data_IF_551597939930
#
_entry.id   IF_551597939930
#
_cell.length_a   1.000
_cell.length_b   1.000
_cell.length_c   1.000
_cell.angle_alpha   90.00
_cell.angle_beta   90.00
_cell.angle_gamma   90.00
#
_symmetry.space_group_name_H-M   'P 1'
#
loop_
_entity.id
_entity.type
_entity.pdbx_description
1 polymer ?
#
# COMPACT_ATOMS: atom_id res chain seq x y z
N UNK A 1 10.83 3.95 23.96
CA UNK A 1 12.22 3.37 22.74
C UNK A 1 11.67 1.79 21.99
N UNK A 2 11.84 2.00 20.88
CA UNK A 2 11.44 0.32 20.57
C UNK A 2 12.47 -0.52 20.24
N UNK A 3 12.29 -1.47 19.78
CA UNK A 3 13.01 -3.22 20.05
C UNK A 3 12.92 -3.94 19.00
N UNK A 4 13.89 -4.23 18.49
CA UNK A 4 13.68 -5.15 17.22
C UNK A 4 13.93 -6.59 17.91
N UNK A 5 12.96 -7.47 17.46
CA UNK A 5 13.23 -8.59 17.14
C UNK A 5 12.90 -9.67 15.49
N UNK A 6 13.75 -10.61 15.70
CA UNK A 6 12.96 -11.62 14.67
C UNK A 6 12.87 -12.54 14.99
N UNK A 7 11.59 -13.31 13.98
CA UNK A 7 10.93 -14.32 13.68
C UNK A 7 10.60 -14.64 12.74
N UNK A 8 10.33 -15.84 12.85
CA UNK A 8 9.74 -16.59 11.19
C UNK A 8 7.93 -16.54 11.59
N UNK A 9 7.19 -16.45 10.09
CA UNK A 9 6.19 -17.40 10.05
C UNK A 9 5.97 -18.25 9.36
N UNK A 10 5.39 -19.41 10.28
CA UNK A 10 5.86 -20.80 9.72
C UNK A 10 3.94 -20.88 9.00
N UNK A 11 4.14 -21.10 7.91
CA UNK A 11 2.39 -21.87 7.57
C UNK A 11 2.71 -22.25 6.03
N UNK A 12 1.50 -23.52 5.73
CA UNK A 12 1.90 -24.45 4.54
C UNK A 12 2.99 -25.06 4.13
N UNK A 13 4.00 -25.15 4.95
CA UNK A 13 5.47 -25.81 4.75
C UNK A 13 6.23 -24.41 4.09
N UNK A 14 6.16 -23.34 4.08
CA UNK A 14 6.78 -22.34 3.86
C UNK A 14 7.55 -21.24 5.22
N UNK A 15 8.37 -21.07 5.43
CA UNK A 15 8.84 -20.45 6.51
C UNK A 15 8.96 -18.89 5.82
N UNK A 16 8.98 -17.60 6.44
CA UNK A 16 9.39 -16.30 6.32
C UNK A 16 9.65 -15.35 7.09
N UNK A 17 10.96 -15.24 6.78
CA UNK A 17 11.70 -14.04 8.21
C UNK A 17 10.33 -12.95 8.50
N UNK A 18 10.59 -12.86 9.54
CA UNK A 18 10.10 -11.57 10.23
C UNK A 18 10.76 -10.71 11.11
N UNK A 19 10.33 -9.41 10.85
CA UNK A 19 11.12 -8.06 11.94
C UNK A 19 10.14 -7.40 12.85
N UNK A 20 10.20 -7.29 13.64
CA UNK A 20 9.49 -7.01 14.62
C UNK A 20 9.87 -5.84 15.50
N UNK A 21 9.23 -4.47 15.07
CA UNK A 21 9.79 -3.50 16.15
C UNK A 21 8.72 -3.32 17.22
N UNK A 22 8.63 -3.37 18.26
CA UNK A 22 7.74 -3.21 19.45
C UNK A 22 8.27 -1.96 20.52
N UNK A 23 7.27 -1.26 20.87
CA UNK A 23 7.36 0.02 21.07
C UNK A 23 6.08 -0.05 22.43
N UNK A 24 6.42 -0.16 23.75
CA UNK A 24 5.58 -0.84 24.86
C UNK A 24 4.09 -1.28 24.38
N UNK A 25 3.31 -1.18 24.23
CA UNK A 25 2.01 -2.23 24.14
C UNK A 25 1.89 -2.60 22.31
N UNK A 26 2.66 -2.20 21.77
CA UNK A 26 2.62 -1.89 20.20
C UNK A 26 3.51 -2.77 20.02
N UNK A 27 2.83 -3.14 18.65
CA UNK A 27 4.17 -4.29 17.82
C UNK A 27 3.79 -4.23 16.46
N UNK A 28 5.08 -3.84 15.26
CA UNK A 28 4.87 -3.49 13.78
C UNK A 28 5.45 -4.59 13.21
N UNK A 29 5.08 -5.27 12.38
CA UNK A 29 6.05 -6.58 11.77
C UNK A 29 5.93 -6.33 10.19
N UNK A 30 7.06 -6.52 9.60
CA UNK A 30 7.43 -6.74 8.67
C UNK A 30 8.37 -7.86 7.84
N UNK A 31 7.15 -8.71 6.77
CA UNK A 31 7.91 -9.76 5.64
C UNK A 31 8.38 -9.44 4.69
N UNK A 32 9.98 -9.45 4.59
CA UNK A 32 10.92 -9.10 3.57
C UNK A 32 10.62 -10.37 2.54
N UNK A 33 10.38 -11.36 2.50
CA UNK A 33 10.28 -12.07 1.18
C UNK A 33 8.91 -12.11 0.76
N UNK A 34 7.87 -11.51 1.29
CA UNK A 34 6.50 -11.24 0.94
C UNK A 34 6.42 -10.13 0.69
N UNK A 35 7.00 -10.02 -0.34
CA UNK A 35 6.34 -8.01 -1.33
C UNK A 35 7.31 -7.15 -0.24
N UNK A 36 8.12 -7.36 0.63
CA UNK A 36 8.71 -5.98 1.67
C UNK A 36 7.39 -5.92 2.17
N UNK A 37 6.43 -6.00 2.37
CA UNK A 37 4.96 -5.63 3.29
C UNK A 37 4.83 -5.51 4.74
N UNK A 38 4.42 -4.89 5.52
CA UNK A 38 3.90 -5.10 6.98
C UNK A 38 3.43 -6.03 6.89
N UNK A 39 2.83 -7.07 7.91
CA UNK A 39 2.43 -8.02 7.93
C UNK A 39 1.07 -7.87 9.31
N UNK A 40 2.10 -7.47 9.83
CA UNK A 40 0.68 -7.14 11.49
C UNK A 40 0.71 -5.88 12.12
N UNK A 41 0.16 -4.83 12.65
CA UNK A 41 0.36 -4.07 13.38
C UNK A 41 -0.80 -4.44 14.63
N UNK A 42 -0.64 -4.59 16.04
CA UNK A 42 -0.67 -4.82 17.01
C UNK A 42 -0.86 -3.63 18.62
N UNK A 43 -1.78 -4.06 18.91
CA UNK A 43 -2.15 -3.12 20.33
C UNK A 43 -2.17 -4.42 21.09
N UNK A 44 -0.98 -4.22 22.45
CA UNK A 44 -1.89 -5.39 23.59
C UNK A 44 -2.08 -6.96 23.01
N UNK A 45 -1.48 -7.33 21.25
CA UNK A 45 -1.59 -8.41 20.81
C UNK A 45 -3.21 -8.74 19.38
N UNK A 46 -3.75 -7.22 20.50
CA UNK A 46 -5.36 -6.95 19.51
C UNK A 46 -4.38 -6.77 17.96
N UNK A 47 -4.99 -7.35 17.10
CA UNK A 47 -4.20 -7.13 15.38
C UNK A 47 -5.41 -5.89 14.17
N UNK A 48 -4.76 -4.99 14.16
CA UNK A 48 -5.20 -3.62 13.17
C UNK A 48 -5.21 -4.14 11.82
N UNK A 49 -4.09 -5.25 11.26
CA UNK A 49 -4.15 -5.19 10.47
C UNK A 49 -4.98 -6.92 9.97
N UNK A 50 -5.25 -6.69 8.86
CA UNK A 50 -5.59 -8.17 7.81
C UNK A 50 -5.20 -8.86 7.64
N UNK A 51 -4.57 -10.21 7.82
CA UNK A 51 -3.69 -11.10 7.14
C UNK A 51 -5.08 -12.49 6.64
N UNK A 52 -4.72 -12.85 5.78
CA UNK A 52 -5.25 -13.98 4.66
C UNK A 52 -4.14 -15.02 4.86
N UNK A 53 -4.13 -15.71 5.32
CA UNK A 53 -3.09 -16.84 5.58
C UNK A 53 -2.83 -17.67 3.97
N UNK A 54 -3.89 -17.92 3.35
CA UNK A 54 -4.00 -18.39 1.81
C UNK A 54 -2.75 -17.33 0.68
N UNK A 55 -2.63 -16.05 1.46
CA UNK A 55 -1.97 -15.19 0.57
C UNK A 55 0.08 -15.17 1.00
N UNK A 56 0.04 -16.63 2.00
CA UNK A 56 1.18 -16.94 2.11
C UNK A 56 1.51 -18.35 1.71
N UNK A 57 0.46 -18.96 1.68
CA UNK A 57 0.97 -20.18 0.44
C UNK A 57 1.12 -20.24 -1.10
N UNK A 58 0.95 -19.27 -1.85
CA UNK A 58 0.18 -18.93 -3.18
C UNK A 58 1.47 -17.88 -3.79
N UNK A 59 1.87 -17.93 -4.77
CA UNK A 59 2.59 -17.03 -6.06
C UNK A 59 1.93 -15.85 -6.08
N UNK A 60 0.41 -16.10 -5.79
CA UNK A 60 -0.84 -14.78 -5.74
C UNK A 60 -0.21 -13.54 -5.21
N UNK A 61 -0.70 -12.47 -5.88
CA UNK A 61 -0.82 -11.04 -5.26
C UNK A 61 -0.86 -11.30 -3.78
N UNK A 62 -0.34 -10.98 -2.87
CA UNK A 62 -0.46 -10.78 -1.34
C UNK A 62 -2.28 -9.53 -1.09
N UNK A 63 -3.11 -10.10 -0.90
CA UNK A 63 -4.60 -9.21 -0.19
C UNK A 63 -4.56 -9.38 0.87
N UNK A 64 -3.45 -9.04 1.75
CA UNK A 64 -3.71 -8.69 3.29
C UNK A 64 -2.23 -7.95 3.44
N UNK A 65 -2.19 -7.62 5.08
CA UNK A 65 -1.59 -6.34 5.16
C UNK A 65 -1.34 -5.09 4.59
N UNK A 66 0.07 -4.68 4.35
CA UNK A 66 0.20 -3.49 3.84
C UNK A 66 0.85 -3.53 2.23
N UNK A 67 0.45 -3.94 0.98
CA UNK A 67 1.13 -4.03 0.12
C UNK A 67 1.65 -3.00 -0.64
N UNK A 68 2.63 -2.68 -1.23
CA UNK A 68 3.65 -1.64 -1.41
C UNK A 68 3.42 -1.61 -3.45
N UNK A 69 2.38 -0.47 -3.79
CA UNK A 69 2.14 0.09 -5.09
C UNK A 69 3.78 0.69 -5.79
N UNK A 70 3.84 -0.02 -7.02
CA UNK A 70 4.72 0.21 -7.60
C UNK A 70 5.21 -0.77 -8.94
N UNK A 71 4.86 -0.42 -10.07
CA UNK A 71 5.11 1.17 -10.88
C UNK A 71 3.70 1.73 -11.20
N UNK A 72 3.10 0.97 -10.72
CA UNK A 72 1.53 1.80 -10.58
C UNK A 72 0.40 1.27 -9.94
N UNK A 73 -0.39 1.92 -9.49
CA UNK A 73 -1.76 2.26 -8.78
C UNK A 73 -2.76 1.52 -9.57
N UNK A 74 -3.84 1.05 -9.61
CA UNK A 74 -4.76 -0.07 -9.87
C UNK A 74 -3.93 -1.11 -11.17
N UNK A 75 -4.70 -1.61 -12.40
CA UNK A 75 -4.66 -2.01 -13.37
C UNK A 75 -4.40 -1.35 -14.61
N UNK A 76 -3.09 -0.83 -15.17
CA UNK A 76 -3.61 -0.12 -16.91
C UNK A 76 -4.93 -0.74 -17.22
N UNK A 77 -4.88 0.48 -18.40
CA UNK A 77 -5.94 -0.43 -19.38
C UNK A 77 -5.11 -1.43 -20.40
N UNK A 78 -6.01 -2.63 -20.66
CA UNK A 78 -5.43 -3.32 -21.56
C UNK A 78 -4.39 -4.59 -20.35
N UNK A 79 -4.24 -4.00 -19.52
CA UNK A 79 -3.10 -4.51 -18.56
C UNK A 79 -1.54 -4.48 -19.20
N UNK A 80 -1.48 -3.27 -19.87
CA UNK A 80 0.07 -2.96 -20.46
C UNK A 80 0.63 -1.44 -20.13
N UNK A 81 1.69 -1.05 -19.52
CA UNK A 81 2.47 0.29 -20.12
C UNK A 81 2.91 0.22 -21.73
N UNK A 82 3.34 1.50 -21.95
CA UNK A 82 3.78 2.17 -23.24
C UNK A 82 4.83 2.74 -23.09
N UNK A 83 6.40 1.93 -23.50
CA UNK A 83 7.29 2.78 -23.14
C UNK A 83 7.85 2.90 -24.44
N UNK A 84 8.24 4.46 -25.12
CA UNK A 84 8.97 4.22 -26.25
C UNK A 84 8.64 3.70 -27.54
N UNK A 85 7.23 3.17 -27.83
CA UNK A 85 6.91 2.40 -28.79
C UNK A 85 6.53 0.40 -28.48
N UNK A 86 6.89 0.47 -27.49
CA UNK A 86 6.81 -0.84 -26.95
C UNK A 86 6.01 -1.21 -26.27
N UNK A 87 4.87 -2.28 -25.84
CA UNK A 87 4.31 -2.65 -24.58
C UNK A 87 4.73 -3.51 -24.01
N UNK A 88 4.79 -3.20 -22.41
CA UNK A 88 5.35 -4.39 -21.66
C UNK A 88 3.87 -4.66 -20.54
N UNK A 89 3.76 -5.65 -20.40
CA UNK A 89 2.51 -6.20 -19.35
C UNK A 89 2.74 -6.22 -18.08
N UNK A 90 1.93 -5.90 -17.72
CA UNK A 90 1.85 -5.48 -15.82
C UNK A 90 0.56 -5.95 -15.20
N UNK A 91 0.82 -6.22 -14.08
CA UNK A 91 -0.30 -6.59 -13.22
C UNK A 91 -0.63 -5.24 -12.83
N UNK A 92 -2.12 -5.44 -12.13
CA UNK A 92 -2.51 -4.66 -11.08
C UNK A 92 -1.75 -4.21 -9.88
N UNK A 93 -1.22 -2.78 -9.85
CA UNK A 93 -0.53 -2.71 -8.46
C UNK A 93 0.85 -2.89 -8.66
N UNK A 94 1.61 -3.34 -10.21
CA UNK A 94 2.98 -3.36 -10.52
C UNK A 94 3.54 -4.60 -10.24
N UNK A 95 4.72 -4.31 -9.40
CA UNK A 95 5.58 -5.29 -9.21
C UNK A 95 6.02 -5.53 -7.91
N UNK A 96 5.99 -4.61 -7.39
CA UNK A 96 6.84 -4.39 -5.95
C UNK A 96 6.35 -5.30 -4.67
N UNK A 97 5.32 -5.74 -4.31
CA UNK A 97 4.23 -6.51 -3.89
C UNK A 97 4.92 -7.94 -4.11
N UNK A 98 4.84 -8.18 -5.25
CA UNK A 98 5.04 -9.45 -5.92
C UNK A 98 6.48 -10.54 -6.01
N UNK A 99 7.50 -9.37 -5.43
CA UNK A 99 9.01 -9.79 -5.37
C UNK A 99 9.33 -9.91 -3.90
N UNK A 100 10.08 -10.49 -3.30
CA UNK A 100 11.06 -10.29 -1.82
C UNK A 100 12.23 -9.14 -2.38
N UNK A 101 11.66 -8.88 -0.85
CA UNK A 101 12.97 -7.72 -1.17
C UNK A 101 13.93 -8.20 0.09
N UNK A 102 15.13 -7.40 -0.28
CA UNK A 102 16.37 -7.44 0.87
C UNK A 102 16.54 -7.09 1.94
N UNK A 103 16.99 -7.46 3.22
CA UNK A 103 16.95 -6.29 3.93
C UNK A 103 18.52 -5.49 3.87
N UNK A 104 18.04 -4.39 4.16
CA UNK A 104 19.38 -3.50 3.60
C UNK A 104 19.63 -3.22 5.27
N UNK A 105 19.08 -3.10 6.59
CA UNK A 105 19.35 -2.66 7.78
C UNK A 105 18.04 -3.01 8.87
N UNK A 106 18.40 -3.45 10.05
CA UNK A 106 17.56 -3.38 10.84
C UNK A 106 18.03 -3.10 12.44
N UNK A 107 17.49 -2.67 12.88
CA UNK A 107 17.86 -2.30 14.54
C UNK A 107 16.69 -2.07 15.24
N UNK A 108 16.96 -1.95 16.37
CA UNK A 108 15.68 -1.42 17.30
C UNK A 108 14.96 0.27 17.03
N UNK A 109 15.55 0.78 15.80
CA UNK A 109 14.87 2.27 15.27
C UNK A 109 14.29 2.16 14.24
N UNK A 110 14.50 1.48 13.66
CA UNK A 110 13.99 1.46 11.97
C UNK A 110 14.15 -0.17 11.31
N UNK A 111 13.81 -0.88 10.14
CA UNK A 111 13.69 -1.67 9.43
C UNK A 111 13.60 -1.01 8.23
N UNK A 112 14.74 -1.16 7.79
CA UNK A 112 15.47 -0.75 6.18
C UNK A 112 15.23 -1.72 5.11
N UNK A 113 14.23 -2.19 4.06
CA UNK A 113 14.41 -3.07 3.26
C UNK A 113 14.67 -2.37 1.50
N UNK A 114 15.16 -3.41 0.54
CA UNK A 114 15.43 -2.79 -0.76
C UNK A 114 15.21 -4.04 -1.61
N UNK A 115 14.90 -3.12 -2.73
CA UNK A 115 14.65 -3.90 -4.04
C UNK A 115 15.12 -3.27 -5.08
N UNK A 116 16.00 -4.08 -5.48
CA UNK A 116 16.39 -3.63 -7.10
C UNK A 116 15.81 -4.70 -8.09
N UNK A 117 16.02 -4.04 -9.75
CA UNK A 117 15.75 -4.90 -10.96
C UNK A 117 16.31 -6.26 -11.05
N UNK A 118 15.40 -6.87 -11.37
CA UNK A 118 15.80 -8.11 -12.02
C UNK A 118 15.91 -8.46 -13.41
N UNK A 119 15.85 -9.51 -13.91
CA UNK A 119 15.21 -10.08 -15.54
C UNK A 119 14.19 -10.20 -15.10
N UNK A 120 13.30 -10.37 -14.64
CA UNK A 120 11.82 -10.57 -14.49
C UNK A 120 11.35 -9.00 -14.39
N UNK A 121 11.57 -8.41 -13.42
CA UNK A 121 11.15 -6.95 -13.69
C UNK A 121 11.19 -6.35 -14.49
N UNK A 122 12.61 -6.27 -14.71
CA UNK A 122 12.76 -5.78 -16.58
C UNK A 122 12.39 -6.12 -17.44
N UNK A 123 11.60 -7.25 -17.41
CA UNK A 123 10.44 -8.38 -18.69
C UNK A 123 9.83 -7.18 -18.54
N UNK A 124 8.77 -6.50 -17.16
CA UNK A 124 7.36 -6.00 -17.39
C UNK A 124 7.49 -4.48 -17.36
N UNK A 125 8.98 -4.23 -16.60
CA UNK A 125 8.84 -2.64 -16.65
C UNK A 125 10.56 -2.34 -16.65
N UNK A 126 11.11 -2.15 -17.75
CA UNK A 126 12.13 -1.88 -18.12
C UNK A 126 13.10 -0.89 -17.84
N UNK A 127 13.55 -0.18 -16.87
CA UNK A 127 13.93 0.44 -16.23
C UNK A 127 14.76 -0.07 -15.19
N UNK A 128 15.73 1.49 -14.68
CA UNK A 128 17.17 0.65 -13.45
C UNK A 128 16.58 1.26 -12.83
N UNK A 129 15.92 1.06 -11.52
CA UNK A 129 15.45 1.75 -10.32
C UNK A 129 16.20 1.06 -8.94
N UNK A 130 15.97 1.76 -7.95
CA UNK A 130 16.41 1.66 -6.69
C UNK A 130 15.26 1.37 -6.23
N UNK A 131 14.61 0.81 -4.86
CA UNK A 131 13.62 1.17 -4.11
C UNK A 131 13.75 1.18 -2.58
N UNK A 132 14.15 1.61 -1.69
CA UNK A 132 14.43 1.81 0.01
C UNK A 132 13.27 1.94 0.69
N UNK A 133 13.00 1.03 1.08
CA UNK A 133 11.80 1.10 2.29
C UNK A 133 11.67 1.04 3.40
N UNK A 134 11.49 1.83 4.35
CA UNK A 134 12.15 2.74 5.89
C UNK A 134 10.45 2.50 6.36
N UNK A 135 10.82 1.47 7.92
CA UNK A 135 9.56 1.23 8.50
C UNK A 135 10.38 1.53 10.13
N UNK A 136 9.71 2.61 10.42
CA UNK A 136 9.78 2.69 11.89
C UNK A 136 8.48 2.77 12.98
N UNK A 137 8.90 2.56 14.13
CA UNK A 137 7.31 2.89 15.27
C UNK A 137 7.68 3.47 16.45
N UNK A 138 6.92 4.51 16.79
CA UNK A 138 6.65 5.25 18.03
C UNK A 138 5.32 5.38 18.70
N UNK A 139 5.17 4.79 19.55
CA UNK A 139 4.38 4.54 20.41
C UNK A 139 2.82 3.70 19.26
N UNK A 140 1.89 4.46 19.68
CA UNK A 140 0.95 3.93 18.35
C UNK A 140 0.74 4.27 16.91
N UNK A 141 2.12 4.91 16.45
CA UNK A 141 2.53 5.26 15.36
C UNK A 141 3.42 4.56 14.20
N UNK A 142 2.86 3.82 13.27
CA UNK A 142 3.64 3.05 12.69
C UNK A 142 4.24 4.46 10.76
N UNK A 143 5.82 4.30 10.99
CA UNK A 143 5.61 5.48 9.73
C UNK A 143 6.28 4.46 8.86
N UNK A 144 6.22 4.90 7.57
CA UNK A 144 6.32 3.79 6.20
C UNK A 144 6.96 4.90 5.16
N UNK A 145 8.02 5.01 5.21
CA UNK A 145 9.39 5.61 4.13
C UNK A 145 9.68 4.85 2.63
N UNK A 146 8.86 5.07 1.56
CA UNK A 146 9.52 4.19 0.21
C UNK A 146 10.29 5.49 -0.73
N UNK A 147 11.60 5.58 -0.50
CA UNK A 147 12.13 5.70 -1.37
C UNK A 147 12.37 5.43 -2.83
N UNK A 148 12.17 5.99 -3.82
CA UNK A 148 12.20 5.62 -5.49
C UNK A 148 13.70 6.35 -5.48
N UNK A 149 14.61 5.72 -6.26
CA UNK A 149 15.62 5.84 -7.07
C UNK A 149 15.83 5.63 -8.64
N UNK A 150 15.84 6.31 -9.65
CA UNK A 150 16.33 6.41 -10.81
C UNK A 150 17.87 5.72 -10.77
N UNK A 151 17.82 4.57 -11.39
CA UNK A 151 19.69 4.58 -11.36
C UNK A 151 20.11 3.93 -12.51
N UNK A 152 19.01 4.35 -13.64
CA UNK A 152 19.14 4.09 -15.05
C UNK A 152 19.69 5.60 -15.55
N UNK A 153 19.56 5.22 -17.19
CA UNK A 153 20.11 6.35 -17.58
C UNK A 153 18.88 6.96 -18.41
N UNK A 154 17.65 6.97 -18.30
CA UNK A 154 16.59 7.26 -19.10
C UNK A 154 15.76 7.37 -18.07
N UNK A 155 14.60 8.51 -18.08
CA UNK A 155 13.55 8.99 -17.04
C UNK A 155 13.08 7.78 -16.74
N UNK A 156 12.70 7.85 -15.85
CA UNK A 156 11.66 6.52 -14.78
C UNK A 156 10.22 7.05 -14.71
N UNK A 157 9.40 6.63 -15.37
CA UNK A 157 8.01 6.82 -14.97
C UNK A 157 7.61 6.03 -14.17
N UNK A 158 6.75 6.69 -13.18
CA UNK A 158 5.97 5.90 -12.02
C UNK A 158 4.66 6.58 -11.59
N UNK A 159 4.21 5.43 -10.53
CA UNK A 159 3.18 5.68 -9.43
C UNK A 159 3.34 5.19 -8.71
N UNK A 160 3.10 5.82 -7.23
CA UNK A 160 3.58 4.81 -6.19
C UNK A 160 1.79 4.57 -5.46
N UNK A 161 1.55 3.98 -4.44
CA UNK A 161 0.85 3.82 -3.58
C UNK A 161 0.72 2.69 -2.55
N UNK A 162 -0.13 3.06 -1.54
CA UNK A 162 -0.18 1.67 -0.54
C UNK A 162 -1.32 1.28 -0.02
N UNK A 163 -1.45 0.05 -0.13
CA UNK A 163 -2.81 -1.00 0.41
C UNK A 163 -3.10 -1.33 1.49
N UNK A 164 -3.48 -0.76 2.12
CA UNK A 164 -3.52 -1.62 3.81
C UNK A 164 -4.65 -1.78 3.66
N UNK A 165 -4.52 -3.19 4.58
CA UNK A 165 -5.66 -3.70 4.45
C UNK A 165 -5.71 -3.74 6.10
N UNK A 166 -6.57 -3.17 7.03
CA UNK A 166 -6.97 -3.06 7.59
C UNK A 166 -8.27 -3.71 8.48
N UNK A 167 -8.03 -4.67 9.58
CA UNK A 167 -9.25 -5.45 10.08
C UNK A 167 -10.12 -4.87 10.98
N UNK A 168 -11.62 -5.13 10.39
CA UNK A 168 -12.89 -4.64 10.43
C UNK A 168 -14.05 -5.55 10.41
N UNK A 169 -14.81 -5.40 11.49
CA UNK A 169 -15.84 -6.28 12.11
C UNK A 169 -16.94 -6.68 10.97
N UNK A 170 -17.36 -5.74 11.13
CA UNK A 170 -19.06 -5.61 9.76
C UNK A 170 -18.46 -4.36 9.03
N UNK A 171 -18.87 -3.95 8.01
CA UNK A 171 -18.77 -2.22 7.01
C UNK A 171 -19.73 -1.73 7.81
N UNK A 172 -21.20 -2.29 8.04
CA UNK A 172 -21.89 -1.41 8.54
C UNK A 172 -21.44 -0.68 10.12
N UNK A 173 -20.37 -1.28 11.05
CA UNK A 173 -20.01 -0.65 12.14
C UNK A 173 -18.85 0.26 12.08
N UNK A 174 -18.57 0.45 10.57
CA UNK A 174 -17.65 1.46 9.94
C UNK A 174 -17.85 2.55 9.67
N UNK A 175 -17.33 3.80 10.24
CA UNK A 175 -17.97 5.46 9.84
C UNK A 175 -16.15 5.71 9.59
N UNK A 176 -16.38 6.43 8.85
CA UNK A 176 -15.17 7.41 7.75
C UNK A 176 -15.02 8.55 8.01
N UNK A 177 -13.69 9.49 8.25
CA UNK A 177 -14.32 10.50 8.71
C UNK A 177 -12.68 10.81 7.11
N UNK A 178 -13.16 11.27 6.01
CA UNK A 178 -12.41 11.56 5.37
C UNK A 178 -13.17 12.88 4.25
N UNK A 179 -11.93 13.99 3.87
CA UNK A 179 -12.80 14.81 2.90
C UNK A 179 -12.18 14.71 1.67
N UNK A 180 -12.38 15.17 0.98
CA UNK A 180 -12.33 15.01 -0.39
C UNK A 180 -12.58 15.77 -1.47
N UNK A 181 -12.13 15.91 -2.63
CA UNK A 181 -12.80 17.19 -3.63
C UNK A 181 -14.13 16.41 -4.52
N UNK A 182 -13.27 15.33 -5.04
CA UNK A 182 -14.57 13.83 -5.70
C UNK A 182 -14.73 12.86 -4.90
N UNK A 183 -15.33 12.24 -5.24
CA UNK A 183 -15.87 10.64 -4.86
C UNK A 183 -17.01 10.01 -5.81
N UNK A 184 -16.00 8.97 -6.46
CA UNK A 184 -16.87 8.12 -7.30
C UNK A 184 -16.70 6.53 -6.87
N UNK A 185 -17.60 5.53 -7.68
CA UNK A 185 -16.78 3.95 -7.89
C UNK A 185 -16.40 3.74 -9.02
N UNK A 186 -15.76 4.48 -10.02
CA UNK A 186 -15.67 4.46 -10.96
C UNK A 186 -14.41 5.25 -11.27
N UNK A 187 -12.91 4.87 -12.01
CA UNK A 187 -12.25 6.18 -12.54
C UNK A 187 -12.35 6.44 -13.93
N UNK A 188 -13.24 6.08 -14.44
CA UNK A 188 -13.63 6.44 -15.73
C UNK A 188 -14.88 7.48 -15.95
N UNK A 189 -15.63 8.20 -16.78
CA UNK A 189 -16.21 8.98 -16.98
C UNK A 189 -16.71 9.69 -15.56
N UNK A 190 -17.66 10.98 -15.09
CA UNK A 190 -17.84 11.86 -14.38
C UNK A 190 -17.33 11.66 -12.94
N UNK A 191 -16.05 12.53 -12.41
CA UNK A 191 -15.61 12.65 -11.16
C UNK A 191 -17.00 13.43 -10.47
N UNK A 192 -18.15 13.17 -9.46
CA UNK A 192 -18.91 13.52 -8.90
C UNK A 192 -18.04 14.92 -7.55
N UNK A 193 -18.88 15.81 -7.34
CA UNK A 193 -17.76 16.28 -6.01
C UNK A 193 -18.21 15.29 -5.06
N UNK A 194 -17.49 15.02 -3.61
CA UNK A 194 -17.73 14.32 -2.88
C UNK A 194 -18.56 14.84 -1.68
N UNK A 195 -19.70 13.84 -1.34
CA UNK A 195 -20.24 14.12 -0.18
C UNK A 195 -19.95 14.32 1.12
N UNK A 196 -20.64 14.90 1.86
CA UNK A 196 -20.47 15.63 3.29
C UNK A 196 -19.92 14.25 4.20
N UNK A 197 -20.56 13.53 3.82
CA UNK A 197 -19.88 11.60 4.59
C UNK A 197 -19.65 10.86 3.12
N UNK A 198 -18.31 10.23 3.60
CA UNK A 198 -18.29 9.56 2.37
C UNK A 198 -18.57 8.00 3.38
N UNK A 199 -18.96 7.18 2.58
CA UNK A 199 -19.39 5.68 3.06
C UNK A 199 -19.30 4.77 2.30
N UNK A 200 -18.84 3.49 2.69
CA UNK A 200 -18.65 2.56 1.45
C UNK A 200 -19.57 1.38 1.95
N UNK A 201 -20.51 1.26 0.69
CA UNK A 201 -21.61 0.43 0.62
C UNK A 201 -21.48 -0.51 -0.11
N UNK A 202 -21.93 -1.51 0.21
CA UNK A 202 -22.14 -2.47 -0.84
C UNK A 202 -22.96 -2.41 -1.72
N UNK A 203 -23.35 -2.92 -2.79
CA UNK A 203 -24.30 -3.44 -4.09
C UNK A 203 -24.48 -4.23 -4.31
N UNK A 204 -25.47 -5.05 -4.45
CA UNK A 204 -25.96 -6.26 -4.78
C UNK A 204 -25.52 -6.43 -5.93
N UNK A 205 -25.32 -7.76 -5.92
CA UNK A 205 -24.79 -8.55 -7.01
C UNK A 205 -23.10 -8.33 -7.38
N UNK A 206 -22.74 -6.93 -6.56
CA UNK A 206 -21.13 -6.90 -6.68
C UNK A 206 -20.23 -7.48 -5.75
N UNK A 207 -18.89 -8.14 -6.13
CA UNK A 207 -18.48 -8.49 -5.14
C UNK A 207 -17.22 -7.75 -4.23
N UNK A 208 -17.19 -6.84 -4.67
CA UNK A 208 -16.16 -5.20 -4.70
C UNK A 208 -17.28 -4.03 -3.66
N UNK A 209 -16.71 -3.47 -2.94
CA UNK A 209 -17.69 -1.93 -2.50
C UNK A 209 -16.02 -0.93 -2.73
N UNK A 210 -16.62 0.52 -3.65
CA UNK A 210 -15.58 0.88 -3.94
C UNK A 210 -15.65 2.32 -3.84
N UNK A 211 -14.72 3.18 -3.39
CA UNK A 211 -14.57 4.40 -4.12
C UNK A 211 -13.35 4.99 -3.74
N UNK A 212 -13.77 6.03 -4.97
CA UNK A 212 -11.83 6.38 -5.76
C UNK A 212 -11.99 7.60 -5.50
N UNK A 213 -11.60 8.21 -4.45
CA UNK A 213 -11.63 9.95 -4.20
C UNK A 213 -9.84 11.05 -5.05
N UNK A 214 -10.66 11.91 -5.39
CA UNK A 214 -9.63 13.00 -5.78
C UNK A 214 -9.16 13.99 -5.07
N UNK A 215 -8.23 14.94 -4.81
CA UNK A 215 -7.88 15.75 -3.88
C UNK A 215 -8.21 15.33 -2.33
N UNK A 216 -8.13 14.27 -1.76
CA UNK A 216 -8.37 13.53 -0.31
C UNK A 216 -7.20 14.30 0.43
N UNK A 217 -7.83 14.71 1.92
CA UNK A 217 -7.45 15.78 2.89
C UNK A 217 -6.68 14.43 3.26
N UNK A 218 -5.33 14.99 4.46
CA UNK A 218 -4.63 14.34 5.23
C UNK A 218 -4.83 14.82 6.89
N UNK A 219 -5.75 13.77 7.82
CA UNK A 219 -5.73 12.46 7.63
C UNK A 219 -6.60 11.54 7.06
N UNK A 220 -7.32 10.43 6.70
CA UNK A 220 -8.25 9.74 6.25
C UNK A 220 -8.25 8.89 7.60
N UNK A 221 -9.52 8.50 8.24
CA UNK A 221 -9.84 7.77 8.97
C UNK A 221 -11.07 7.21 9.39
N UNK A 222 -11.08 5.74 10.36
CA UNK A 222 -12.22 5.18 10.48
C UNK A 222 -11.95 4.63 11.98
N UNK A 223 -13.77 4.56 12.03
CA UNK A 223 -14.05 4.12 13.62
C UNK A 223 -14.41 2.61 12.94
N UNK A 224 -14.34 1.68 13.96
CA UNK A 224 -15.51 0.42 13.79
C UNK A 224 -15.76 0.19 15.68
N UNK A 225 -17.09 0.22 15.11
CA UNK A 225 -17.87 0.54 16.67
C UNK A 225 -17.88 -1.57 17.28
N UNK A 226 -18.11 -1.93 15.86
CA UNK A 226 -17.65 -3.75 16.48
C UNK A 226 -16.59 -4.44 17.43
N UNK A 227 -15.46 -3.68 16.69
CA UNK A 227 -14.02 -3.96 17.83
C UNK A 227 -13.70 -3.15 18.02
N UNK A 228 -13.95 -1.78 18.56
CA UNK A 228 -13.65 -0.90 19.00
C UNK A 228 -11.93 -0.22 18.18
N UNK A 229 -11.54 -0.63 17.18
CA UNK A 229 -10.47 -0.02 16.37
C UNK A 229 -10.76 1.70 16.12
N UNK A 230 -9.66 2.24 16.20
CA UNK A 230 -9.50 3.62 15.52
C UNK A 230 -8.15 3.22 14.53
N UNK A 231 -8.30 3.59 13.41
CA UNK A 231 -7.23 3.76 12.42
C UNK A 231 -6.67 5.38 11.77
N UNK A 232 -5.76 6.13 11.87
CA UNK A 232 -5.79 7.04 10.88
C UNK A 232 -4.84 7.03 10.14
N UNK A 233 -4.64 7.87 8.88
CA UNK A 233 -3.91 7.46 8.01
C UNK A 233 -3.56 8.70 7.74
N UNK A 234 -2.23 9.21 8.00
CA UNK A 234 -2.00 10.78 7.13
C UNK A 234 -0.32 10.80 6.29
N UNK A 235 -0.95 10.89 5.37
CA UNK A 235 0.06 11.27 4.94
C UNK A 235 0.61 13.20 4.06
N UNK A 236 1.64 13.78 3.47
CA UNK A 236 1.44 15.24 2.49
C UNK A 236 0.60 14.80 1.06
N UNK A 237 -0.12 15.52 1.40
CA UNK A 237 -1.57 16.05 0.26
C UNK A 237 -0.69 16.25 -1.09
N UNK A 238 0.51 17.28 -0.29
CA UNK A 238 0.98 17.19 -2.47
C UNK A 238 1.56 16.12 -2.97
N UNK A 239 1.52 15.05 -2.14
CA UNK A 239 2.40 13.44 -2.62
C UNK A 239 1.56 12.86 -2.92
N UNK A 240 0.22 12.53 -2.12
CA UNK A 240 -1.22 11.52 -2.44
C UNK A 240 -1.65 12.37 -2.59
N UNK A 241 -2.19 12.23 -3.80
CA UNK A 241 -3.64 13.32 -4.12
C UNK A 241 -5.12 12.51 -4.25
N UNK A 242 -4.54 11.46 -4.24
CA UNK A 242 -5.85 10.13 -4.34
C UNK A 242 -5.98 9.32 -3.31
N UNK A 243 -7.31 9.09 -2.92
CA UNK A 243 -7.68 7.86 -2.26
C UNK A 243 -8.45 6.64 -2.58
N UNK A 244 -8.42 5.41 -2.00
CA UNK A 244 -9.41 4.59 -2.21
C UNK A 244 -9.74 4.26 -0.85
N UNK A 245 -11.35 3.93 -0.66
CA UNK A 245 -11.72 2.62 -0.22
C UNK A 245 -12.28 1.81 -0.64
N UNK A 246 -12.01 0.48 -0.04
CA UNK A 246 -12.26 -1.02 -0.72
C UNK A 246 -12.82 -2.26 0.14
N UNK A 247 -13.80 -2.89 -0.04
CA UNK A 247 -13.73 -4.10 0.77
C UNK A 247 -14.17 -5.39 -0.41
N UNK A 248 -13.79 -6.30 -0.30
CA UNK A 248 -14.44 -7.29 -1.43
C UNK A 248 -15.12 -8.40 -0.29
N UNK A 249 -16.11 -9.18 -0.90
CA UNK A 249 -17.01 -10.67 -0.05
C UNK A 249 -17.69 -10.32 0.83
N UNK A 250 -17.58 -8.81 1.27
CA UNK A 250 -18.11 -8.87 2.59
C UNK A 250 -16.92 -9.49 3.97
N UNK A 251 -15.65 -9.60 3.52
CA UNK A 251 -14.73 -10.26 4.31
C UNK A 251 -14.42 -9.47 5.46
N UNK A 252 -13.17 -9.84 6.63
CA UNK A 252 -13.22 -8.62 7.77
C UNK A 252 -12.02 -8.00 7.83
N UNK A 253 -12.46 -7.00 6.55
CA UNK A 253 -11.35 -5.98 5.97
C UNK A 253 -12.02 -4.61 5.47
N UNK A 254 -11.56 -3.49 6.10
CA UNK A 254 -11.50 -2.45 5.46
C UNK A 254 -10.29 -1.94 4.48
N UNK A 255 -10.02 -1.31 3.27
CA UNK A 255 -8.54 -0.80 2.53
C UNK A 255 -9.09 1.00 2.77
N UNK A 256 -8.31 1.48 2.94
CA UNK A 256 -8.15 2.61 2.86
C UNK A 256 -6.70 3.28 2.79
N UNK A 257 -6.58 3.62 1.51
CA UNK A 257 -5.46 3.73 0.70
C UNK A 257 -4.86 4.71 0.14
N UNK A 258 -3.81 5.06 0.66
CA UNK A 258 -2.97 6.62 -0.27
C UNK A 258 -2.84 6.36 -1.57
N UNK A 259 -2.66 6.93 -2.53
CA UNK A 259 -2.48 6.91 -3.80
C UNK A 259 -1.60 8.03 -4.27
N UNK A 260 -0.50 8.33 -5.28
CA UNK A 260 -0.20 9.17 -6.14
C UNK A 260 -0.51 9.42 -7.50
N UNK A 261 -1.13 7.79 -8.09
CA UNK A 261 -1.77 7.89 -9.48
C UNK A 261 -2.56 7.23 -9.82
N UNK A 262 -3.55 7.03 -10.70
CA UNK A 262 -4.48 5.94 -11.25
C UNK A 262 -4.32 5.02 -11.74
N UNK A 263 -4.65 3.91 -12.25
CA UNK A 263 -4.44 2.74 -12.73
C UNK A 263 -3.72 3.04 -14.08
N UNK A 264 -4.21 3.89 -14.81
CA UNK A 264 -3.46 4.06 -16.40
C UNK A 264 -2.60 5.07 -16.31
N UNK A 265 -1.93 5.91 -15.27
CA UNK A 265 -1.50 7.50 -15.02
C UNK A 265 0.01 6.92 -15.36
N UNK A 266 0.78 5.51 -15.33
CA UNK A 266 2.11 5.80 -16.20
C UNK A 266 1.99 5.99 -17.74
N UNK A 267 0.88 5.28 -18.20
CA UNK A 267 0.80 6.03 -19.96
C UNK A 267 0.21 7.03 -20.45
N UNK A 268 0.09 7.83 -19.54
CA UNK A 268 -1.12 9.13 -19.55
C UNK A 268 0.67 10.01 -19.39
N UNK A 269 0.58 10.95 -19.97
CA UNK A 269 1.99 12.42 -19.59
C UNK A 269 1.33 13.22 -18.93
N UNK A 270 2.00 13.78 -17.85
CA UNK A 270 2.01 14.73 -16.65
C UNK A 270 1.04 14.06 -15.69
N UNK A 271 0.55 12.88 -15.47
CA UNK A 271 -0.56 11.78 -14.34
C UNK A 271 0.53 11.42 -13.69
N UNK A 272 2.00 11.22 -14.05
CA UNK A 272 2.66 10.15 -13.29
C UNK A 272 3.74 11.15 -12.76
N UNK A 273 4.76 10.25 -12.05
CA UNK A 273 5.76 11.12 -11.58
C UNK A 273 7.30 10.46 -12.78
N UNK A 274 7.90 11.62 -13.11
CA UNK A 274 9.32 11.15 -13.71
C UNK A 274 10.74 11.33 -12.92
N UNK A 275 11.16 10.59 -12.69
CA UNK A 275 12.38 10.97 -12.04
C UNK A 275 13.52 11.18 -12.72
N UNK A 276 14.67 12.13 -13.64
CA UNK A 276 15.56 11.90 -14.33
C UNK A 276 16.72 10.94 -13.78
N UNK A 277 17.74 10.53 -14.45
CA UNK A 277 18.83 9.68 -14.30
C UNK A 277 19.32 10.01 -12.93
N UNK A 278 19.70 10.02 -11.86
CA UNK A 278 20.71 9.95 -11.14
C UNK A 278 19.85 10.94 -9.78
N UNK A 279 18.25 10.73 -9.99
CA UNK A 279 17.06 11.34 -9.22
C UNK A 279 16.75 10.87 -8.00
N UNK A 280 16.56 10.83 -6.93
CA UNK A 280 15.29 9.68 -5.69
C UNK A 280 14.33 10.64 -5.24
N UNK A 281 13.24 10.31 -4.88
CA UNK A 281 12.09 10.73 -4.41
C UNK A 281 11.36 10.31 -3.50
N UNK A 282 11.25 10.59 -2.10
CA UNK A 282 10.83 9.92 -0.69
C UNK A 282 9.18 10.06 -1.10
N UNK A 283 8.60 9.24 -0.18
CA UNK A 283 7.27 8.56 -0.23
C UNK A 283 6.41 8.49 0.55
N UNK A 284 6.09 9.50 1.91
CA UNK A 284 6.12 9.26 3.44
C UNK A 284 4.40 8.84 3.58
N UNK A 285 4.23 7.67 4.21
CA UNK A 285 2.89 8.35 5.20
C UNK A 285 3.04 7.49 6.44
N UNK A 286 1.93 7.59 7.20
CA UNK A 286 2.32 7.02 8.89
C UNK A 286 0.47 6.46 9.02
N UNK A 287 0.67 5.64 9.80
CA UNK A 287 -0.43 4.55 10.58
C UNK A 287 -0.75 4.70 11.60
N UNK A 288 -1.70 5.59 12.43
CA UNK A 288 -2.09 5.43 14.13
C UNK A 288 -3.37 4.16 14.12
N UNK A 289 -2.95 4.01 15.23
CA UNK A 289 -3.98 2.34 16.05
C UNK A 289 -4.11 3.01 17.41
N UNK A 290 -5.65 2.87 17.87
CA UNK A 290 -6.45 3.14 19.01
C UNK A 290 -7.09 2.61 19.21
#
# INVERSE_FOLDING_TARGET
MSTLTTGTYEKYGASYKTLTLTDGEYAFTVTPEKGGMATSFTKNGDEYLWLRDKNFESTDRPRCGIPILFPNCGKPDDGVHHFNGAAYPIEVHGLADLVPWQVKSADDTAIELTLTPNGLTKFVYPFDFSLTMRYTLTSSTATLALTVANTGDKALPFSVGFHPYFAASKLDNVAFDIDAATCSESAKGEQPAAPETITLTRKEGSADSIRLMTGVKSPMRFTDSGNGHKVTVSFDESVFTNGVLWQQDAESFVCMEPWNGWANSVNEAGHHIELNPGESKEFKWSVTIG
#
